data_IF_184432858214
#
_entry.id   IF_184432858214
#
_cell.length_a   1.000
_cell.length_b   1.000
_cell.length_c   1.000
_cell.angle_alpha   90.00
_cell.angle_beta   90.00
_cell.angle_gamma   90.00
#
_symmetry.space_group_name_H-M   'P 1'
#
loop_
_entity.id
_entity.type
_entity.pdbx_description
1 polymer ?
#
# COMPACT_ATOMS: atom_id res chain seq x y z
N UNK A 1 -24.19 -6.77 42.91
CA UNK A 1 -23.39 -6.41 42.80
C UNK A 1 -22.09 -6.75 41.26
N UNK A 2 -22.56 -6.19 39.67
CA UNK A 2 -22.15 -6.35 38.63
C UNK A 2 -20.58 -5.26 38.79
N UNK A 3 -19.66 -6.21 38.70
CA UNK A 3 -18.21 -5.11 37.85
C UNK A 3 -18.61 -5.21 36.85
N UNK A 4 -18.66 -4.00 35.99
CA UNK A 4 -18.50 -3.67 34.62
C UNK A 4 -16.60 -3.92 34.35
N UNK A 5 -16.93 -5.11 33.21
CA UNK A 5 -16.06 -4.63 32.36
C UNK A 5 -15.15 -3.29 31.69
N UNK A 6 -14.82 -2.18 31.52
CA UNK A 6 -14.21 -1.31 30.93
C UNK A 6 -14.20 -1.23 29.35
N UNK A 7 -14.66 -1.24 28.55
CA UNK A 7 -15.15 -1.10 27.39
C UNK A 7 -13.27 -0.69 26.62
N UNK A 8 -12.88 -1.47 26.20
CA UNK A 8 -11.59 -0.97 25.51
C UNK A 8 -12.19 -0.48 24.15
N UNK A 9 -12.24 0.39 23.98
CA UNK A 9 -12.78 1.47 22.51
C UNK A 9 -11.06 1.33 22.33
N UNK A 10 -10.19 0.80 21.61
CA UNK A 10 -8.93 0.94 20.94
C UNK A 10 -9.02 1.89 19.77
N UNK A 11 -9.03 3.33 20.29
CA UNK A 11 -9.16 4.24 19.47
C UNK A 11 -7.67 4.50 18.98
N UNK A 12 -7.64 3.53 17.34
CA UNK A 12 -6.81 3.38 16.69
C UNK A 12 -6.66 4.94 15.81
N UNK A 13 -6.18 5.73 16.71
CA UNK A 13 -6.10 7.89 15.85
C UNK A 13 -4.76 7.40 14.48
N UNK A 14 -5.18 7.64 13.90
CA UNK A 14 -4.09 8.07 12.85
C UNK A 14 -2.62 8.77 12.78
N UNK A 15 -2.02 8.41 13.76
CA UNK A 15 -0.88 9.08 14.36
C UNK A 15 0.51 8.69 13.33
N UNK A 16 0.02 7.40 12.62
CA UNK A 16 1.05 6.86 11.83
C UNK A 16 1.19 7.29 10.64
N UNK A 17 0.87 8.02 10.24
CA UNK A 17 1.14 8.45 8.92
C UNK A 17 2.17 9.05 8.49
N UNK A 18 2.46 10.05 9.75
CA UNK A 18 3.28 11.35 9.69
C UNK A 18 4.38 11.06 10.34
N UNK A 19 4.41 10.31 11.00
CA UNK A 19 5.45 9.92 11.81
C UNK A 19 6.48 8.41 11.07
N UNK A 20 5.18 7.69 10.22
CA UNK A 20 6.02 6.84 9.23
C UNK A 20 6.37 7.35 8.16
N UNK A 21 5.87 8.79 7.84
CA UNK A 21 6.62 9.78 6.77
C UNK A 21 8.01 10.00 7.34
N UNK A 22 8.18 10.97 8.07
CA UNK A 22 8.98 11.32 8.56
C UNK A 22 10.45 10.28 9.14
N UNK A 23 10.00 9.18 9.36
CA UNK A 23 11.33 8.07 9.80
C UNK A 23 11.29 7.54 7.98
N UNK A 24 10.11 7.54 7.24
CA UNK A 24 10.48 7.12 5.84
C UNK A 24 11.99 7.81 5.14
N UNK A 25 11.38 9.54 5.69
CA UNK A 25 12.83 10.50 5.31
C UNK A 25 13.90 10.03 5.62
N UNK A 26 13.61 10.01 6.97
CA UNK A 26 14.93 9.65 7.78
C UNK A 26 15.86 8.39 7.65
N UNK A 27 15.06 7.49 7.28
CA UNK A 27 15.23 6.15 6.87
C UNK A 27 16.17 6.36 5.09
N UNK A 28 15.64 7.18 4.18
CA UNK A 28 16.00 7.50 3.12
C UNK A 28 17.48 8.23 3.41
N UNK A 29 17.61 8.74 4.16
CA UNK A 29 18.58 9.17 4.57
C UNK A 29 19.97 8.54 5.61
N UNK A 30 19.17 7.74 6.10
CA UNK A 30 20.41 6.70 6.62
C UNK A 30 20.40 5.61 6.02
N UNK A 31 22.14 5.21 5.72
CA UNK A 31 22.69 3.67 5.37
C UNK A 31 22.98 3.47 4.29
N UNK A 32 23.85 2.85 3.10
CA UNK A 32 24.33 2.60 2.36
C UNK A 32 23.14 1.36 1.70
N UNK A 33 21.72 1.09 1.78
CA UNK A 33 21.57 0.70 1.50
C UNK A 33 20.79 0.48 0.24
N UNK A 34 20.77 -1.00 -1.02
CA UNK A 34 20.52 -0.47 -2.26
C UNK A 34 19.12 -0.33 -2.39
N UNK A 35 18.46 -0.11 -1.81
CA UNK A 35 16.93 0.16 -1.37
C UNK A 35 16.50 1.02 -0.31
N UNK A 36 14.82 1.91 -0.18
CA UNK A 36 14.42 2.09 1.44
C UNK A 36 13.65 0.33 1.45
N UNK A 37 13.51 0.46 2.96
CA UNK A 37 13.10 -0.39 3.94
C UNK A 37 12.26 -0.14 4.36
N UNK A 38 10.64 -1.16 4.87
CA UNK A 38 9.69 -0.69 4.92
C UNK A 38 9.66 -1.77 6.81
N UNK A 39 8.67 -1.22 7.48
CA UNK A 39 8.63 -1.88 8.74
C UNK A 39 7.45 -1.55 9.60
N UNK A 40 6.20 -2.42 9.86
CA UNK A 40 4.77 -2.10 10.84
C UNK A 40 5.66 -0.99 11.31
N UNK A 41 4.56 0.06 12.02
CA UNK A 41 4.99 1.25 12.70
C UNK A 41 5.08 0.55 14.25
N UNK A 42 4.91 -0.15 14.71
CA UNK A 42 4.88 -1.14 16.10
C UNK A 42 6.63 -1.36 16.54
N UNK A 43 7.09 -1.82 15.62
CA UNK A 43 8.50 -2.61 16.00
C UNK A 43 9.42 -1.69 16.01
N UNK A 44 9.60 -1.82 17.33
CA UNK A 44 10.93 -0.76 18.22
C UNK A 44 11.15 -1.04 19.52
N UNK A 45 10.99 -2.39 20.26
CA UNK A 45 11.32 -2.68 20.59
C UNK A 45 13.08 -3.12 20.55
N UNK A 46 13.48 -3.27 21.59
CA UNK A 46 15.60 -3.21 21.36
C UNK A 46 15.85 -4.70 20.98
N UNK A 47 15.31 -5.62 21.35
CA UNK A 47 15.33 -6.78 20.21
C UNK A 47 15.06 -7.14 19.71
N UNK A 48 13.60 -6.78 19.27
CA UNK A 48 13.14 -6.31 17.79
C UNK A 48 14.24 -6.16 16.33
N UNK A 49 14.78 -4.70 17.36
CA UNK A 49 15.72 -4.35 16.09
C UNK A 49 16.62 -4.95 15.80
N UNK A 50 17.53 -5.43 16.58
CA UNK A 50 18.77 -6.28 16.18
C UNK A 50 18.27 -7.60 14.92
N UNK A 51 17.26 -7.97 15.72
CA UNK A 51 16.93 -9.28 14.40
C UNK A 51 16.30 -8.51 13.27
N UNK A 52 16.05 -7.35 13.44
CA UNK A 52 15.91 -6.66 11.92
C UNK A 52 17.22 -6.54 11.22
N UNK A 53 17.96 -5.92 11.78
CA UNK A 53 18.81 -5.28 10.92
C UNK A 53 19.94 -6.81 10.98
N UNK A 54 19.79 -7.56 11.19
CA UNK A 54 20.07 -9.12 10.86
C UNK A 54 19.49 -9.33 9.55
N UNK A 55 18.34 -9.63 9.52
CA UNK A 55 17.81 -9.61 8.35
C UNK A 55 18.06 -8.83 6.89
N UNK A 56 17.98 -7.77 7.08
CA UNK A 56 18.71 -6.75 6.35
C UNK A 56 19.78 -7.54 5.77
N UNK A 57 20.72 -7.24 6.51
CA UNK A 57 22.20 -7.93 6.28
C UNK A 57 22.11 -9.28 5.09
N UNK A 58 21.26 -9.74 5.83
CA UNK A 58 21.18 -10.84 4.47
C UNK A 58 20.87 -11.07 3.20
N UNK A 59 19.63 -10.40 3.57
CA UNK A 59 18.93 -10.02 1.96
C UNK A 59 20.04 -8.96 0.91
N UNK A 60 20.21 -8.00 1.69
CA UNK A 60 21.53 -7.27 0.82
C UNK A 60 23.06 -7.97 0.32
N UNK A 61 23.29 -8.67 1.73
CA UNK A 61 24.09 -9.66 1.15
C UNK A 61 23.91 -10.89 0.15
N UNK A 62 22.67 -11.48 -0.29
CA UNK A 62 22.29 -12.34 -1.10
C UNK A 62 22.28 -11.56 -2.41
N UNK A 63 21.47 -10.03 -2.39
CA UNK A 63 21.56 -9.34 -3.79
C UNK A 63 22.65 -9.29 -4.09
N UNK A 64 23.85 -8.69 -3.04
CA UNK A 64 25.03 -8.57 -3.67
C UNK A 64 25.73 -9.67 -4.67
N UNK A 65 25.59 -11.02 -3.68
CA UNK A 65 26.26 -12.03 -4.64
C UNK A 65 25.99 -12.51 -5.63
N UNK A 66 24.41 -12.18 -5.65
CA UNK A 66 23.58 -12.80 -7.32
C UNK A 66 23.70 -11.41 -8.22
N UNK A 67 24.80 -9.85 -8.09
CA UNK A 67 24.59 -9.32 -8.74
C UNK A 67 22.87 -8.66 -9.12
N UNK A 68 21.72 -8.92 -8.24
CA UNK A 68 20.47 -8.13 -8.08
C UNK A 68 20.76 -6.57 -7.57
N UNK A 69 20.52 -5.59 -8.33
CA UNK A 69 20.27 -4.24 -8.05
C UNK A 69 18.93 -4.13 -8.90
N UNK A 70 18.53 -2.71 -8.19
CA UNK A 70 17.10 -2.21 -8.68
C UNK A 70 17.26 -0.81 -9.26
N UNK A 71 16.51 -0.41 -10.10
CA UNK A 71 16.89 1.04 -10.54
C UNK A 71 16.61 2.13 -9.74
N UNK A 72 17.26 2.77 -9.16
CA UNK A 72 17.38 4.32 -8.69
C UNK A 72 16.94 4.91 -9.76
N UNK A 73 16.06 5.73 -9.10
CA UNK A 73 16.16 7.02 -10.31
C UNK A 73 17.15 7.90 -10.11
N UNK A 74 17.26 8.52 -11.12
CA UNK A 74 18.46 9.58 -11.31
C UNK A 74 18.69 10.54 -9.74
N UNK A 75 19.54 10.90 -9.12
CA UNK A 75 19.70 11.64 -8.09
C UNK A 75 19.34 13.15 -8.86
N UNK A 76 18.60 13.64 -8.94
CA UNK A 76 18.32 15.32 -9.55
C UNK A 76 19.69 16.06 -9.47
N UNK A 77 20.08 17.03 -10.74
CA UNK A 77 21.18 17.50 -10.52
C UNK A 77 21.01 18.38 -9.57
N UNK A 78 22.59 18.96 -8.96
CA UNK A 78 22.72 19.87 -8.26
C UNK A 78 21.79 20.80 -8.06
N UNK A 79 20.66 21.70 -7.66
CA UNK A 79 19.88 22.83 -7.55
C UNK A 79 20.95 23.92 -7.62
N UNK A 80 20.80 24.99 -8.64
CA UNK A 80 21.45 25.75 -8.53
C UNK A 80 21.83 26.94 -7.49
N UNK A 81 22.50 27.04 -6.95
CA UNK A 81 23.17 27.92 -5.45
C UNK A 81 22.32 29.17 -5.38
N UNK A 82 20.94 28.75 -4.93
CA UNK A 82 20.27 30.23 -4.40
C UNK A 82 20.69 31.40 -3.96
N UNK A 83 20.07 32.64 -4.68
CA UNK A 83 20.84 33.64 -4.30
C UNK A 83 20.39 33.92 -3.42
N UNK A 84 21.81 34.71 -2.36
CA UNK A 84 21.07 35.15 -0.93
C UNK A 84 20.81 36.79 -0.56
N UNK A 85 19.24 36.37 -1.04
CA UNK A 85 18.97 38.17 -0.43
C UNK A 85 16.96 37.86 -0.50
N UNK A 86 17.15 37.62 1.08
CA UNK A 86 16.02 38.37 1.85
C UNK A 86 16.10 38.01 3.34
N UNK A 87 16.89 38.09 3.87
CA UNK A 87 16.89 37.71 5.71
C UNK A 87 15.45 39.21 5.79
N UNK A 88 14.52 39.10 6.10
CA UNK A 88 13.77 40.06 7.20
C UNK A 88 12.37 39.26 8.19
N UNK A 89 13.17 38.81 9.57
CA UNK A 89 12.05 38.82 10.26
C UNK A 89 10.36 39.18 10.13
N UNK A 90 9.64 38.65 10.48
CA UNK A 90 8.69 38.97 11.00
C UNK A 90 7.62 37.98 11.63
N UNK A 91 6.87 37.99 13.04
CA UNK A 91 6.73 37.24 14.16
C UNK A 91 5.24 36.44 13.13
N UNK A 92 5.18 35.62 14.50
CA UNK A 92 3.93 34.61 14.50
C UNK A 92 2.36 35.39 14.19
N UNK A 93 1.56 34.65 13.16
CA UNK A 93 0.52 34.46 13.13
C UNK A 93 -0.16 33.35 13.08
N UNK A 94 -1.19 32.66 14.63
CA UNK A 94 -1.58 31.41 13.86
C UNK A 94 -2.72 31.42 13.21
N UNK A 95 -2.50 30.62 11.99
CA UNK A 95 -3.48 30.37 10.69
C UNK A 95 -3.06 30.62 9.53
N UNK A 96 -3.31 30.25 8.77
CA UNK A 96 -3.01 30.07 6.98
C UNK A 96 -1.51 30.61 6.63
N UNK A 97 -0.65 30.11 6.58
CA UNK A 97 0.53 29.99 5.21
C UNK A 97 0.89 28.72 5.71
N UNK A 98 0.93 28.06 4.62
CA UNK A 98 2.07 26.61 4.23
C UNK A 98 2.87 27.41 2.86
N UNK A 99 3.47 27.63 3.43
CA UNK A 99 4.57 28.50 2.79
C UNK A 99 4.63 27.27 1.04
N UNK A 100 5.35 27.67 0.20
CA UNK A 100 5.26 27.44 -1.05
C UNK A 100 6.36 26.21 -1.19
N UNK A 101 6.21 25.29 -0.71
CA UNK A 101 7.71 24.51 -0.62
C UNK A 101 7.95 23.30 -1.30
N UNK A 102 8.83 23.27 -2.31
CA UNK A 102 9.03 22.55 -3.44
C UNK A 102 8.27 20.73 -3.90
N UNK A 103 8.65 21.40 -5.30
CA UNK A 103 7.62 20.18 -5.79
C UNK A 103 8.24 18.78 -5.25
N UNK A 104 7.66 18.06 -4.15
CA UNK A 104 7.89 16.50 -3.65
C UNK A 104 7.79 15.66 -4.54
N UNK A 105 8.51 14.86 -5.65
CA UNK A 105 8.35 13.90 -5.98
C UNK A 105 7.45 13.02 -5.60
N UNK A 106 6.26 12.38 -6.58
CA UNK A 106 5.93 10.98 -5.42
C UNK A 106 6.75 10.18 -5.15
N UNK A 107 6.50 9.77 -3.60
CA UNK A 107 7.45 8.68 -2.95
C UNK A 107 7.65 7.76 -3.76
N UNK A 108 6.99 7.12 -4.71
CA UNK A 108 7.39 6.15 -5.74
C UNK A 108 8.20 6.26 -6.95
N UNK A 109 8.30 7.46 -7.49
CA UNK A 109 9.00 8.16 -8.64
C UNK A 109 10.43 8.07 -7.47
N UNK A 110 10.70 8.05 -6.24
CA UNK A 110 11.92 8.34 -5.57
C UNK A 110 12.36 6.57 -5.58
N UNK A 111 11.29 6.25 -5.24
CA UNK A 111 11.64 4.27 -5.24
C UNK A 111 10.61 3.21 -6.16
N UNK A 112 10.76 2.66 -7.01
CA UNK A 112 10.20 2.12 -7.72
C UNK A 112 10.06 0.79 -7.64
N UNK A 113 10.78 0.13 -6.70
CA UNK A 113 10.62 -1.01 -5.65
C UNK A 113 11.70 -0.80 -3.95
N UNK A 114 10.63 -1.09 -3.12
CA UNK A 114 10.76 -1.35 -1.77
C UNK A 114 10.69 -2.49 -1.19
N UNK A 115 11.80 -2.33 0.10
CA UNK A 115 12.05 -4.14 0.90
C UNK A 115 10.81 -4.24 1.93
N UNK A 116 9.98 -4.62 2.03
CA UNK A 116 9.19 -4.81 3.63
C UNK A 116 9.39 -6.03 4.47
N UNK A 117 9.73 -5.79 5.67
CA UNK A 117 9.67 -6.68 6.58
C UNK A 117 8.73 -6.75 7.69
N UNK A 118 8.38 -7.95 7.48
CA UNK A 118 6.85 -8.40 8.63
C UNK A 118 7.17 -9.22 9.37
N UNK A 119 7.14 -8.42 10.38
CA UNK A 119 6.80 -9.09 11.45
C UNK A 119 5.49 -9.99 12.17
N UNK A 120 5.77 -11.61 11.74
CA UNK A 120 4.70 -12.51 12.33
C UNK A 120 4.69 -12.75 13.95
N UNK A 121 3.17 -13.06 14.71
CA UNK A 121 3.26 -13.55 15.92
C UNK A 121 4.13 -14.97 16.35
N UNK A 122 4.37 -15.60 15.25
CA UNK A 122 5.44 -16.59 15.30
C UNK A 122 6.74 -16.33 16.00
N UNK A 123 6.93 -15.29 15.59
CA UNK A 123 8.22 -14.53 16.04
C UNK A 123 9.52 -14.92 14.79
N UNK A 124 9.07 -15.31 13.76
CA UNK A 124 9.45 -14.72 12.45
C UNK A 124 9.48 -13.92 11.64
N UNK A 125 10.79 -13.54 10.81
CA UNK A 125 10.50 -12.32 10.00
C UNK A 125 10.25 -12.75 8.50
N UNK A 126 9.06 -12.55 7.79
CA UNK A 126 8.63 -12.44 6.70
C UNK A 126 9.11 -11.22 5.84
N UNK A 127 9.56 -11.25 4.92
CA UNK A 127 9.98 -9.66 3.87
C UNK A 127 9.22 -10.45 2.54
N UNK A 128 9.11 -9.27 1.83
CA UNK A 128 8.75 -9.17 0.35
C UNK A 128 9.28 -7.80 -0.28
N UNK A 129 9.18 -7.69 -1.31
CA UNK A 129 9.55 -6.64 -2.20
C UNK A 129 8.31 -5.94 -3.04
N UNK A 130 8.13 -5.11 -2.91
CA UNK A 130 6.81 -4.32 -3.56
C UNK A 130 7.47 -3.82 -4.75
N UNK A 131 6.98 -3.87 -6.13
CA UNK A 131 7.38 -3.16 -7.36
C UNK A 131 6.04 -2.33 -7.92
N UNK A 132 6.29 -0.69 -7.76
CA UNK A 132 5.46 0.24 -8.01
C UNK A 132 4.71 0.06 -9.33
N UNK A 133 5.76 0.58 -10.11
CA UNK A 133 5.32 0.17 -11.57
C UNK A 133 4.62 -1.04 -12.17
N UNK A 134 4.98 -2.01 -11.56
CA UNK A 134 4.46 -3.32 -12.05
C UNK A 134 3.35 -3.37 -11.22
N UNK A 135 3.05 -2.84 -10.53
CA UNK A 135 1.66 -3.19 -9.20
C UNK A 135 2.01 -4.76 -8.84
N UNK A 136 3.49 -5.21 -8.57
CA UNK A 136 3.13 -6.49 -8.02
C UNK A 136 4.33 -6.99 -6.51
N UNK A 137 3.94 -7.50 -5.46
CA UNK A 137 4.91 -8.17 -4.75
C UNK A 137 6.03 -9.10 -5.39
N UNK A 138 7.22 -9.63 -4.68
CA UNK A 138 8.12 -10.53 -5.50
C UNK A 138 8.94 -11.19 -4.25
N UNK A 139 9.27 -11.71 -4.35
CA UNK A 139 10.31 -12.29 -3.15
C UNK A 139 11.53 -12.80 -4.09
N UNK A 140 12.82 -12.67 -2.94
CA UNK A 140 14.47 -13.36 -3.97
C UNK A 140 14.00 -14.99 -3.76
N UNK A 141 13.57 -15.35 -3.06
CA UNK A 141 13.81 -16.88 -2.59
C UNK A 141 12.05 -17.98 -3.16
N UNK A 142 12.10 -18.94 -3.66
CA UNK A 142 11.12 -19.27 -4.44
C UNK A 142 9.78 -19.65 -3.03
N UNK A 143 8.57 -18.64 -3.38
CA UNK A 143 7.75 -18.65 -2.14
C UNK A 143 6.69 -19.54 -2.56
N UNK A 144 6.18 -19.79 -0.86
CA UNK A 144 4.83 -21.32 -1.98
C UNK A 144 4.10 -20.55 -1.30
N UNK A 145 3.16 -20.46 -2.41
CA UNK A 145 1.81 -19.27 -2.52
C UNK A 145 0.64 -20.27 -2.03
N UNK A 146 0.86 -22.12 -1.52
CA UNK A 146 -0.39 -22.58 -1.74
C UNK A 146 -0.75 -21.89 -0.33
N UNK A 147 -0.35 -21.55 0.85
CA UNK A 147 -1.31 -20.81 2.17
C UNK A 147 -2.11 -19.75 1.87
N UNK A 148 -1.31 -18.60 0.75
CA UNK A 148 -2.54 -17.92 0.42
C UNK A 148 -3.46 -18.07 -0.37
N UNK A 149 -3.48 -19.09 -1.07
CA UNK A 149 -4.74 -19.35 -1.50
C UNK A 149 -5.51 -20.79 -0.92
N UNK A 150 -5.57 -20.98 0.28
CA UNK A 150 -5.97 -21.97 1.01
C UNK A 150 -7.11 -22.02 1.26
N UNK A 151 -8.16 -20.69 1.10
CA UNK A 151 -9.43 -20.48 1.19
C UNK A 151 -9.85 -21.01 -0.40
N UNK A 152 -9.39 -20.99 -0.79
CA UNK A 152 -9.48 -21.67 -2.79
C UNK A 152 -9.36 -23.01 -2.59
N UNK A 153 -10.21 -23.84 -2.99
CA UNK A 153 -10.98 -24.92 -2.59
C UNK A 153 -10.34 -26.05 -4.58
N UNK A 154 -10.73 -24.90 -5.39
CA UNK A 154 -10.59 -25.38 -6.90
C UNK A 154 -9.47 -25.05 -7.51
N UNK A 155 -8.97 -25.86 -8.17
CA UNK A 155 -7.48 -26.01 -9.57
C UNK A 155 -7.23 -24.59 -9.36
N UNK A 156 -6.45 -23.74 -8.78
CA UNK A 156 -5.76 -22.48 -9.22
C UNK A 156 -5.18 -22.16 -11.20
N UNK A 157 -5.79 -21.60 -11.96
CA UNK A 157 -5.15 -21.22 -13.02
C UNK A 157 -4.55 -19.20 -12.31
N UNK A 158 -3.75 -19.03 -13.51
CA UNK A 158 -2.51 -18.29 -13.37
C UNK A 158 -3.49 -16.91 -12.95
N UNK A 159 -5.10 -16.83 -13.60
CA UNK A 159 -5.89 -15.76 -13.19
C UNK A 159 -5.68 -15.26 -11.94
N UNK A 160 -6.40 -16.28 -11.25
CA UNK A 160 -6.62 -16.74 -10.00
C UNK A 160 -5.71 -16.07 -8.57
N UNK A 161 -4.29 -16.86 -9.29
CA UNK A 161 -3.50 -16.04 -8.77
C UNK A 161 -2.71 -15.05 -8.71
N UNK A 162 -3.34 -14.40 -9.76
CA UNK A 162 -2.89 -12.66 -10.23
C UNK A 162 -3.99 -12.21 -9.55
N UNK A 163 -5.20 -12.42 -9.54
CA UNK A 163 -6.10 -11.63 -8.54
C UNK A 163 -5.68 -11.49 -7.11
N UNK A 164 -4.98 -12.74 -6.55
CA UNK A 164 -4.48 -12.64 -5.09
C UNK A 164 -3.41 -12.19 -4.85
N UNK A 165 -2.68 -11.94 -6.08
CA UNK A 165 -1.16 -10.84 -5.90
C UNK A 165 -2.00 -9.46 -5.84
N UNK A 166 -2.49 -9.07 -6.79
CA UNK A 166 -3.29 -7.79 -6.88
C UNK A 166 -4.03 -7.20 -5.46
N UNK A 167 -4.75 -8.32 -5.04
CA UNK A 167 -5.27 -8.37 -3.64
C UNK A 167 -4.04 -8.10 -2.08
N UNK A 168 -3.05 -8.53 -1.91
CA UNK A 168 -1.76 -8.11 -2.04
C UNK A 168 -1.30 -6.74 -2.05
N UNK A 169 -0.97 -6.60 -3.00
CA UNK A 169 -0.58 -5.72 -3.37
C UNK A 169 -1.26 -4.09 -2.98
N UNK A 170 -2.90 -4.53 -3.12
CA UNK A 170 -3.43 -3.19 -2.69
C UNK A 170 -3.38 -3.18 -1.01
N UNK A 171 -3.45 -4.11 -0.22
CA UNK A 171 -2.99 -4.68 0.70
C UNK A 171 -1.78 -3.89 1.21
N UNK A 172 -0.93 -4.07 0.48
CA UNK A 172 0.60 -3.24 1.40
C UNK A 172 0.08 -1.71 1.19
N UNK A 173 -0.71 -0.79 -0.15
CA UNK A 173 -0.50 0.06 -0.25
C UNK A 173 -2.05 0.68 1.09
N UNK A 174 -2.53 -0.04 1.49
CA UNK A 174 -3.17 -0.05 2.34
C UNK A 174 -2.83 0.38 3.93
N UNK A 175 -1.71 -0.44 3.46
CA UNK A 175 -0.26 0.00 5.18
C UNK A 175 0.72 0.91 5.02
N UNK A 176 0.75 0.94 3.83
CA UNK A 176 1.89 2.41 3.13
C UNK A 176 1.15 3.35 2.38
N UNK A 177 0.16 3.39 2.67
CA UNK A 177 -0.53 4.78 1.84
C UNK A 177 0.04 6.13 1.36
N UNK A 178 0.93 6.13 2.03
CA UNK A 178 1.97 7.58 1.73
C UNK A 178 2.99 7.12 0.64
N UNK A 179 3.44 6.14 0.24
CA UNK A 179 4.39 5.38 -0.49
C UNK A 179 4.36 5.50 -1.82
N UNK A 180 2.65 5.04 -2.65
CA UNK A 180 1.83 5.00 -3.72
C UNK A 180 0.96 6.11 -4.15
N UNK A 181 0.87 7.19 -4.74
CA UNK A 181 -0.22 7.89 -5.43
C UNK A 181 -0.69 6.96 -6.77
N UNK A 182 -2.04 7.07 -6.48
CA UNK A 182 -2.66 6.53 -7.57
C UNK A 182 -2.77 6.96 -8.90
N UNK A 183 -2.17 6.95 -10.05
CA UNK A 183 -1.78 6.94 -11.45
C UNK A 183 -3.16 7.13 -12.14
N UNK A 184 -3.47 7.48 -13.24
CA UNK A 184 -4.83 8.03 -14.07
C UNK A 184 -4.97 6.48 -14.47
N UNK A 185 -3.89 5.90 -14.99
CA UNK A 185 -4.37 4.48 -15.21
C UNK A 185 -4.97 3.25 -14.16
N UNK A 186 -4.77 3.44 -12.79
CA UNK A 186 -4.88 2.96 -11.99
C UNK A 186 -6.61 3.69 -11.53
N UNK A 187 -6.95 5.06 -11.53
CA UNK A 187 -8.21 5.41 -11.64
C UNK A 187 -9.05 5.02 -12.33
N UNK A 188 -8.73 4.64 -13.53
CA UNK A 188 -9.65 4.31 -14.82
C UNK A 188 -10.30 2.66 -14.46
N UNK A 189 -8.96 2.08 -13.99
CA UNK A 189 -9.08 0.29 -13.96
C UNK A 189 -9.85 0.59 -12.46
N UNK A 190 -9.88 1.32 -11.21
CA UNK A 190 -10.89 0.93 -10.51
C UNK A 190 -12.54 1.52 -11.04
N UNK A 191 -12.67 2.24 -11.41
CA UNK A 191 -13.60 2.88 -12.37
C UNK A 191 -14.36 1.88 -13.04
N UNK A 192 -14.02 0.95 -14.11
CA UNK A 192 -14.23 -0.06 -14.71
C UNK A 192 -14.20 -1.41 -13.67
N UNK A 193 -13.61 -1.18 -12.90
CA UNK A 193 -14.13 -2.35 -11.36
C UNK A 193 -15.08 -2.51 -10.76
N UNK A 194 -15.79 -0.87 -10.67
CA UNK A 194 -16.53 -1.13 -10.05
C UNK A 194 -17.95 -0.43 -10.97
N UNK A 195 -17.57 -0.13 -12.22
CA UNK A 195 -19.08 -0.55 -13.23
C UNK A 195 -19.21 -1.98 -13.25
N UNK A 196 -18.41 -2.46 -13.62
CA UNK A 196 -18.49 -4.04 -13.74
C UNK A 196 -19.20 -4.78 -12.43
N UNK A 197 -18.94 -4.07 -11.22
CA UNK A 197 -19.47 -4.68 -9.85
C UNK A 197 -21.06 -4.31 -9.85
N UNK A 198 -21.65 -3.25 -10.40
CA UNK A 198 -22.50 -1.88 -10.33
C UNK A 198 -23.24 -3.13 -11.42
N UNK A 199 -22.79 -3.11 -12.78
CA UNK A 199 -23.64 -3.74 -13.69
C UNK A 199 -23.95 -5.44 -13.41
N UNK A 200 -22.78 -6.02 -12.54
CA UNK A 200 -23.26 -7.61 -12.35
C UNK A 200 -24.53 -7.77 -11.44
N UNK A 201 -24.85 -6.39 -10.33
CA UNK A 201 -25.72 -6.19 -9.57
C UNK A 201 -27.02 -5.70 -10.10
N UNK A 202 -27.19 -5.03 -11.00
CA UNK A 202 -27.99 -4.83 -11.55
C UNK A 202 -28.75 -5.71 -13.20
N UNK A 203 -27.68 -6.58 -13.30
CA UNK A 203 -28.12 -7.52 -14.63
C UNK A 203 -28.33 -9.04 -14.16
N UNK A 204 -27.59 -9.47 -13.08
CA UNK A 204 -27.61 -10.73 -13.08
C UNK A 204 -28.81 -11.13 -11.57
N UNK A 205 -29.77 -11.86 -11.84
CA UNK A 205 -30.11 -12.40 -11.12
C UNK A 205 -29.59 -13.00 -10.01
N UNK A 206 -28.79 -13.31 -9.87
CA UNK A 206 -27.33 -14.21 -9.04
C UNK A 206 -25.94 -13.43 -9.19
N UNK A 207 -25.98 -12.34 -9.17
CA UNK A 207 -24.92 -11.72 -9.10
C UNK A 207 -23.75 -12.24 -7.95
N UNK A 208 -22.56 -12.46 -8.57
CA UNK A 208 -21.47 -13.05 -7.27
C UNK A 208 -21.29 -11.74 -6.44
N UNK A 209 -21.34 -10.30 -6.91
CA UNK A 209 -20.88 -9.50 -5.99
C UNK A 209 -21.44 -9.23 -4.74
N UNK A 210 -21.06 -9.39 -3.58
CA UNK A 210 -21.68 -9.18 -2.66
C UNK A 210 -21.96 -7.65 -1.83
N UNK A 211 -21.11 -6.55 -2.49
CA UNK A 211 -21.12 -5.63 -2.34
C UNK A 211 -22.38 -4.89 -2.40
N UNK A 212 -22.97 -4.01 -1.61
CA UNK A 212 -23.76 -3.27 -0.99
C UNK A 212 -24.01 -1.89 -2.41
N UNK A 213 -25.07 -1.94 -3.52
CA UNK A 213 -24.75 -0.82 -4.46
C UNK A 213 -24.39 0.26 -4.28
N UNK A 214 -25.52 1.02 -2.96
CA UNK A 214 -24.73 2.08 -2.37
C UNK A 214 -23.62 2.48 -1.58
N UNK A 215 -22.92 1.23 -1.14
CA UNK A 215 -21.37 1.39 -1.09
C UNK A 215 -20.66 1.16 -2.22
N UNK A 216 -21.16 0.85 -2.81
CA UNK A 216 -20.64 1.21 -4.56
C UNK A 216 -20.56 2.58 -5.13
N UNK A 217 -21.70 2.76 -5.12
CA UNK A 217 -22.00 4.33 -5.45
C UNK A 217 -21.17 5.16 -4.68
N UNK A 218 -21.00 5.21 -3.44
CA UNK A 218 -19.90 5.54 -2.58
C UNK A 218 -18.39 5.90 -3.05
N UNK A 219 -17.77 4.23 -3.47
CA UNK A 219 -16.90 4.61 -3.93
C UNK A 219 -16.51 5.20 -5.40
N UNK A 220 -17.44 4.98 -6.37
CA UNK A 220 -17.50 5.77 -7.32
C UNK A 220 -17.42 7.34 -6.98
N UNK A 221 -18.23 7.69 -6.19
CA UNK A 221 -18.45 8.90 -5.90
C UNK A 221 -16.79 9.55 -5.36
N UNK A 222 -16.24 8.67 -4.60
CA UNK A 222 -15.06 8.77 -3.89
C UNK A 222 -13.26 8.68 -4.76
N UNK A 223 -13.92 7.88 -5.38
CA UNK A 223 -12.90 7.42 -6.49
C UNK A 223 -12.53 9.44 -7.52
N UNK A 224 -13.81 9.18 -8.23
CA UNK A 224 -14.08 10.50 -9.37
C UNK A 224 -13.59 11.88 -8.38
N UNK A 225 -13.89 11.91 -7.43
CA UNK A 225 -13.55 13.33 -6.07
C UNK A 225 -12.15 13.47 -6.33
N UNK A 226 -11.37 12.10 -5.58
CA UNK A 226 -10.07 12.08 -5.47
C UNK A 226 -9.56 12.66 -7.06
N UNK A 227 -10.01 11.59 -7.78
CA UNK A 227 -9.33 12.43 -9.36
C UNK A 227 -9.50 13.56 -9.81
N UNK A 228 -10.56 14.42 -9.41
CA UNK A 228 -10.57 15.71 -9.17
C UNK A 228 -9.69 16.66 -8.76
N UNK A 229 -8.88 16.56 -7.57
CA UNK A 229 -7.96 16.87 -7.43
C UNK A 229 -7.17 17.02 -7.86
N UNK A 230 -6.23 17.98 -7.70
CA UNK A 230 -4.84 18.69 -8.46
C UNK A 230 -3.82 17.62 -7.68
N UNK A 231 -2.61 17.26 -8.17
CA UNK A 231 -1.55 16.47 -7.59
C UNK A 231 -1.02 16.41 -6.47
N UNK A 232 -1.04 18.05 -6.07
CA UNK A 232 -0.22 18.37 -4.80
C UNK A 232 -1.59 17.95 -4.05
N UNK A 233 -2.86 18.57 -3.92
CA UNK A 233 -3.69 18.32 -3.25
C UNK A 233 -4.07 15.87 -3.00
N UNK A 234 -3.76 15.50 -4.02
CA UNK A 234 -3.99 14.18 -4.44
C UNK A 234 -2.89 13.66 -3.06
N UNK A 235 -2.00 13.69 -3.07
CA UNK A 235 -0.93 13.98 -2.79
C UNK A 235 -0.23 13.43 -0.94
N UNK A 236 -1.61 14.84 -0.60
CA UNK A 236 -2.00 15.31 1.01
C UNK A 236 -2.96 14.31 1.05
N UNK A 237 -3.85 13.77 0.35
CA UNK A 237 -5.01 13.13 0.94
C UNK A 237 -4.95 11.58 1.34
N UNK A 238 -3.82 11.39 2.07
CA UNK A 238 -3.41 9.79 2.31
C UNK A 238 -4.60 9.08 2.81
N UNK A 239 -5.71 9.68 3.79
CA UNK A 239 -6.78 8.97 3.98
C UNK A 239 -7.71 8.48 3.29
N UNK A 240 -7.91 9.35 2.70
CA UNK A 240 -8.84 8.73 0.99
C UNK A 240 -7.89 7.92 0.33
N UNK A 241 -6.81 7.54 -0.25
CA UNK A 241 -5.69 6.92 -0.92
C UNK A 241 -6.30 5.35 -0.12
N UNK A 242 -6.16 5.14 1.28
CA UNK A 242 -6.06 4.03 2.23
C UNK A 242 -7.22 3.47 1.96
N UNK A 243 -8.37 4.38 2.19
CA UNK A 243 -9.81 4.22 2.04
C UNK A 243 -10.05 3.21 0.80
N UNK A 244 -9.61 3.78 -0.64
CA UNK A 244 -8.97 3.16 -1.41
C UNK A 244 -8.85 1.70 -2.01
N UNK A 245 -7.71 2.19 -0.90
CA UNK A 245 -6.66 1.06 -1.39
C UNK A 245 -7.25 -0.45 -0.68
N UNK A 246 -8.05 -0.01 0.49
CA UNK A 246 -8.85 -1.42 1.40
C UNK A 246 -9.49 -1.38 0.99
N UNK A 247 -10.67 -0.96 -0.13
CA UNK A 247 -12.15 -1.27 -0.72
C UNK A 247 -11.54 -2.27 -2.09
N UNK A 248 -10.15 -1.72 -2.52
CA UNK A 248 -10.06 -2.77 -3.75
C UNK A 248 -9.35 -3.93 -3.21
N UNK A 249 -8.08 -4.12 -2.25
CA UNK A 249 -8.30 -4.69 -1.68
C UNK A 249 -9.61 -6.52 -0.93
N UNK A 250 -10.23 -5.30 -0.80
CA UNK A 250 -11.70 -6.44 -0.24
C UNK A 250 -12.23 -7.11 -1.61
N UNK A 251 -12.20 -6.03 -2.44
CA UNK A 251 -13.04 -6.21 -4.10
C UNK A 251 -12.25 -7.62 -4.26
N UNK A 252 -10.55 -7.55 -4.57
CA UNK A 252 -10.19 -8.79 -5.44
C UNK A 252 -10.04 -9.92 -4.37
N UNK A 253 -9.97 -9.77 -2.91
CA UNK A 253 -10.57 -10.82 -2.16
C UNK A 253 -11.96 -11.61 -2.28
N UNK A 254 -13.04 -10.68 -2.52
CA UNK A 254 -14.42 -11.33 -2.54
C UNK A 254 -14.21 -11.98 -3.61
N UNK A 255 -13.86 -11.67 -5.28
CA UNK A 255 -14.01 -12.08 -6.00
C UNK A 255 -13.38 -13.64 -6.48
N UNK A 256 -12.36 -13.98 -5.59
CA UNK A 256 -11.72 -14.93 -5.32
C UNK A 256 -12.32 -16.15 -4.60
N UNK A 257 -13.11 -15.72 -3.21
CA UNK A 257 -13.75 -16.63 -2.80
C UNK A 257 -15.54 -17.00 -3.69
N UNK A 258 -15.78 -15.66 -4.56
CA UNK A 258 -17.29 -16.53 -5.15
C UNK A 258 -16.90 -16.92 -6.26
N UNK A 259 -15.75 -17.26 -7.30
CA UNK A 259 -15.53 -18.13 -8.43
C UNK A 259 -15.21 -19.42 -7.41
N UNK A 260 -14.52 -19.78 -6.58
CA UNK A 260 -14.87 -20.89 -5.65
C UNK A 260 -16.29 -21.55 -5.43
N UNK A 261 -17.32 -20.60 -5.49
CA UNK A 261 -18.37 -20.87 -4.69
C UNK A 261 -19.08 -21.12 -6.38
N UNK A 262 -18.50 -20.79 -7.09
CA UNK A 262 -19.34 -21.25 -8.18
C UNK A 262 -19.35 -22.57 -9.03
N UNK A 263 -17.80 -22.97 -8.49
CA UNK A 263 -17.20 -24.58 -8.99
C UNK A 263 -18.63 -25.49 -8.38
N UNK A 264 -19.39 -25.60 -7.57
CA UNK A 264 -20.15 -26.51 -7.09
C UNK A 264 -21.18 -26.33 -8.09
N UNK A 265 -21.53 -25.60 -8.91
CA UNK A 265 -23.11 -25.06 -9.57
C UNK A 265 -22.91 -25.55 -10.70
N UNK A 266 -21.54 -25.84 -11.81
CA UNK A 266 -21.44 -26.59 -12.78
C UNK A 266 -21.14 -28.33 -13.03
N UNK A 267 -21.74 -29.16 -12.27
CA UNK A 267 -22.11 -30.17 -11.99
C UNK A 267 -23.69 -30.60 -12.58
N UNK A 268 -24.13 -29.91 -13.71
CA UNK A 268 -25.17 -30.68 -14.19
C UNK A 268 -25.43 -29.44 -15.26
N UNK A 269 -24.79 -29.77 -16.48
CA UNK A 269 -25.30 -30.33 -17.99
C UNK A 269 -24.31 -30.08 -19.12
#
# INVERSE_FOLDING_TARGET
MSKGIPDQSLHLVAVTTQMEYERYKRGFTRLDNPIPILTEAWIYEDDVFEELQRYMKAIFFYMKENDISFPRPASQPPQKPDNPRNLTCRKRSYGDHWEEGEHVEPPQDLAPVVLVLEFRLTGRVGYYFADHPSQTLFWLEPFDFIHMLSEVRVEWDNWLVGLQMKNHYWYHNELFPHLYELADDDMDEIDDIVGYAMGDIFTSSRSAVHWDPDKLGYLQTMVHRYEQKDPKRRRRSVGERRTIYRILSSFCGHLIVQLDGVGDAYVFL
#
